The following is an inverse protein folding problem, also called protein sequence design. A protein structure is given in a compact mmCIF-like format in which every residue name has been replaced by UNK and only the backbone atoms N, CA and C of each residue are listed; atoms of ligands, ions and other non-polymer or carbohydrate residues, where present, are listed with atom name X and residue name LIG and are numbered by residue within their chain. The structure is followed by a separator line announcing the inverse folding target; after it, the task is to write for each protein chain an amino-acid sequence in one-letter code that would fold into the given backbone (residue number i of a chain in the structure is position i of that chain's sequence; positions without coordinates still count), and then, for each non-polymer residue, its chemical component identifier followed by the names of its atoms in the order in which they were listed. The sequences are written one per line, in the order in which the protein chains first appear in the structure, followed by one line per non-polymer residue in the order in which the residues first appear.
data_IF_024890983223
#
_entry.id   IF_024890983223
#
_cell.length_a   1.000
_cell.length_b   1.000
_cell.length_c   1.000
_cell.angle_alpha   90.00
_cell.angle_beta   90.00
_cell.angle_gamma   90.00
#
_symmetry.space_group_name_H-M   'P 1'
#
loop_
_entity.id
_entity.type
_entity.pdbx_description
1 polymer ?
#
# COMPACT_ATOMS: atom_id res chain seq x y z
N UNK A 1 -5.57 4.79 -33.65
CA UNK A 1 -4.74 5.53 -32.66
C UNK A 1 -4.53 4.40 -31.83
N UNK A 2 -2.67 4.35 -31.32
CA UNK A 2 -2.57 3.43 -30.77
C UNK A 2 -3.13 3.91 -29.29
N UNK A 3 -3.37 3.07 -28.77
CA UNK A 3 -3.92 2.69 -27.22
C UNK A 3 -2.72 3.16 -26.32
N UNK A 4 -3.03 4.00 -25.93
CA UNK A 4 -2.20 4.35 -24.85
C UNK A 4 -1.19 3.53 -24.06
N UNK A 5 -0.25 3.11 -23.66
CA UNK A 5 0.62 2.23 -22.96
C UNK A 5 0.25 1.78 -21.61
N UNK A 6 -0.63 1.08 -21.33
CA UNK A 6 -1.43 0.89 -20.59
C UNK A 6 -0.06 0.03 -19.41
N UNK A 7 0.58 0.58 -19.18
CA UNK A 7 1.63 0.35 -17.99
C UNK A 7 1.10 0.69 -16.72
N UNK A 8 1.66 0.20 -15.62
CA UNK A 8 1.36 0.75 -14.14
C UNK A 8 1.39 2.31 -13.74
N UNK A 9 0.33 2.48 -13.48
CA UNK A 9 0.05 4.02 -13.03
C UNK A 9 0.47 4.07 -11.27
N UNK A 10 1.71 4.97 -11.07
CA UNK A 10 1.88 4.81 -9.62
C UNK A 10 1.21 6.25 -9.22
N UNK A 11 1.07 6.32 -7.63
CA UNK A 11 0.54 7.85 -6.98
C UNK A 11 0.59 7.62 -5.59
N UNK A 12 1.11 9.14 -5.00
CA UNK A 12 1.15 9.47 -3.96
C UNK A 12 -0.09 10.30 -3.76
N UNK A 13 -0.31 9.91 -2.29
CA UNK A 13 -1.59 11.04 -1.89
C UNK A 13 -1.09 12.72 -1.32
N UNK A 14 -0.89 13.14 -2.04
CA UNK A 14 -0.60 14.78 -1.65
C UNK A 14 -1.97 15.56 -0.90
N UNK A 15 -2.71 15.77 0.50
CA UNK A 15 -3.46 15.94 1.25
C UNK A 15 -4.85 15.12 0.47
N UNK A 16 -5.25 15.74 -0.34
CA UNK A 16 -7.39 15.08 -0.82
C UNK A 16 -6.50 14.70 -2.16
N UNK A 17 -5.69 14.94 -3.09
CA UNK A 17 -5.48 14.19 -4.43
C UNK A 17 -4.38 13.02 -4.68
N UNK A 18 -4.76 12.47 -5.42
CA UNK A 18 -3.71 11.46 -5.80
C UNK A 18 -2.74 12.04 -6.89
N UNK A 19 -1.34 12.27 -6.54
CA UNK A 19 -0.65 12.41 -7.95
C UNK A 19 0.23 11.80 -8.23
N UNK A 20 0.42 11.76 -9.97
CA UNK A 20 1.25 10.28 -10.67
C UNK A 20 2.58 10.30 -10.48
N UNK A 21 3.34 9.44 -10.11
CA UNK A 21 4.84 9.48 -9.60
C UNK A 21 5.29 8.58 -10.34
N UNK A 22 6.70 8.50 -10.29
CA UNK A 22 7.84 7.56 -10.49
C UNK A 22 7.29 6.09 -10.02
N UNK A 23 8.05 5.27 -10.21
CA UNK A 23 8.01 3.95 -9.19
C UNK A 23 9.11 3.78 -7.95
N UNK A 24 10.15 4.50 -8.15
CA UNK A 24 11.13 5.14 -7.07
C UNK A 24 10.58 6.36 -6.22
N UNK A 25 10.10 7.06 -6.55
CA UNK A 25 8.75 7.96 -5.38
C UNK A 25 8.04 7.76 -4.80
N UNK A 26 6.82 6.67 -5.79
CA UNK A 26 6.20 5.84 -4.44
C UNK A 26 6.96 4.56 -3.57
N UNK A 27 8.15 4.45 -3.99
CA UNK A 27 8.57 3.21 -2.89
C UNK A 27 9.11 4.02 -2.04
N UNK A 28 10.05 5.12 -2.10
CA UNK A 28 9.99 5.93 -1.54
C UNK A 28 9.08 6.79 -0.50
N UNK A 29 8.19 7.61 -0.55
CA UNK A 29 6.52 7.68 -0.56
C UNK A 29 5.90 6.45 0.24
N UNK A 30 6.39 5.12 0.36
CA UNK A 30 6.39 3.78 1.45
C UNK A 30 7.27 3.45 2.70
N UNK A 31 8.37 3.98 2.57
CA UNK A 31 9.28 4.05 3.11
C UNK A 31 8.95 5.58 4.06
N UNK A 32 8.22 6.34 3.52
CA UNK A 32 7.85 7.85 4.69
C UNK A 32 7.01 6.75 5.45
N UNK A 33 5.52 6.01 5.13
CA UNK A 33 4.62 6.19 5.77
C UNK A 33 3.53 6.35 4.81
N UNK A 34 4.17 7.30 4.07
CA UNK A 34 2.77 8.24 2.84
C UNK A 34 1.94 7.03 2.39
N UNK A 35 0.56 7.66 1.98
CA UNK A 35 -0.50 6.88 1.64
C UNK A 35 -0.44 6.73 -0.09
N UNK A 36 -0.13 6.08 -0.56
CA UNK A 36 -0.22 5.40 -2.28
C UNK A 36 -1.10 4.95 -3.08
N UNK A 37 -0.94 4.86 -4.21
CA UNK A 37 -1.92 4.23 -4.83
C UNK A 37 -1.89 3.87 -6.26
N UNK A 38 -1.72 2.59 -6.90
CA UNK A 38 -1.54 1.81 -7.89
C UNK A 38 -3.04 2.07 -8.75
N UNK A 39 -2.67 2.31 -10.22
CA UNK A 39 -4.04 2.11 -10.91
C UNK A 39 -3.32 1.02 -12.14
N UNK A 40 -3.79 0.06 -12.26
CA UNK A 40 -3.08 -1.37 -13.19
C UNK A 40 -3.72 -2.15 -12.75
N UNK A 41 -5.00 -2.21 -11.96
CA UNK A 41 -5.65 -3.82 -11.27
C UNK A 41 -6.42 -4.29 -12.63
N UNK A 42 -6.26 -5.73 -12.61
CA UNK A 42 -6.78 -6.19 -13.70
C UNK A 42 -8.51 -6.16 -13.53
N UNK A 43 -9.05 -5.38 -12.57
CA UNK A 43 -10.74 -5.42 -12.33
C UNK A 43 -10.62 -4.81 -11.44
N UNK A 44 -12.25 -4.22 -10.65
CA UNK A 44 -12.43 -3.03 -10.01
C UNK A 44 -12.69 -3.99 -8.41
N UNK A 45 -13.00 -5.10 -8.56
CA UNK A 45 -12.84 -6.05 -7.29
C UNK A 45 -11.82 -5.97 -6.38
N UNK A 46 -10.71 -6.30 -7.10
CA UNK A 46 -9.46 -6.35 -7.16
C UNK A 46 -8.90 -4.60 -6.88
N UNK A 47 -9.24 -3.62 -7.25
CA UNK A 47 -8.71 -2.91 -6.80
C UNK A 47 -9.71 -1.86 -5.51
N UNK A 48 -10.92 -2.52 -5.02
CA UNK A 48 -11.12 -1.98 -4.00
C UNK A 48 -10.81 -3.05 -2.76
N UNK A 49 -10.12 -4.40 -3.10
CA UNK A 49 -9.68 -4.65 -2.08
C UNK A 49 -8.10 -3.88 -1.86
N UNK A 50 -7.65 -3.43 -2.81
CA UNK A 50 -6.05 -2.80 -2.71
C UNK A 50 -6.54 -1.59 -1.98
N UNK A 51 -7.63 -0.75 -2.34
CA UNK A 51 -8.10 0.31 -1.75
C UNK A 51 -8.15 -0.05 -0.12
N UNK A 52 -8.58 -1.16 0.29
CA UNK A 52 -9.19 -1.50 1.57
C UNK A 52 -7.94 -2.21 2.24
N UNK A 53 -6.55 -2.62 1.81
CA UNK A 53 -5.44 -2.70 2.50
C UNK A 53 -4.57 -1.57 2.44
N UNK A 54 -4.70 -0.23 1.87
CA UNK A 54 -4.16 0.53 1.87
C UNK A 54 -4.82 1.82 3.18
N UNK A 55 -5.85 1.54 3.23
CA UNK A 55 -6.60 2.33 3.84
C UNK A 55 -6.11 1.48 5.60
N UNK A 56 -6.40 0.23 5.28
CA UNK A 56 -5.91 -0.25 6.85
C UNK A 56 -4.03 0.02 7.53
N UNK A 57 -3.94 0.10 6.62
CA UNK A 57 -1.91 0.07 6.25
C UNK A 57 -2.39 1.38 6.99
N UNK A 58 -2.91 3.03 6.44
CA UNK A 58 -2.33 4.07 7.21
C UNK A 58 -3.08 4.24 8.26
N UNK A 59 -3.92 3.19 8.77
CA UNK A 59 -4.86 3.23 10.14
C UNK A 59 -3.78 2.82 10.95
N UNK A 60 -2.89 1.75 10.87
CA UNK A 60 -1.75 1.38 11.57
C UNK A 60 -1.11 1.57 11.51
N UNK A 61 -0.39 2.91 10.46
CA UNK A 61 0.73 3.46 10.68
C UNK A 61 0.69 4.81 11.23
N UNK A 62 -0.91 5.66 11.49
CA UNK A 62 -0.98 6.68 12.41
C UNK A 62 -1.09 6.11 13.78
N UNK A 63 -0.74 5.30 14.26
CA UNK A 63 -0.84 4.85 15.63
C UNK A 63 0.74 4.73 16.38
N UNK A 64 0.76 5.89 17.53
CA UNK A 64 2.25 6.08 17.88
C UNK A 64 2.60 4.77 18.61
N UNK A 65 1.82 3.88 18.80
CA UNK A 65 2.26 2.93 19.85
C UNK A 65 2.75 1.52 18.90
N UNK A 66 2.90 1.87 17.29
CA UNK A 66 2.89 0.66 16.70
C UNK A 66 4.30 0.21 16.73
N UNK A 67 4.34 -1.27 16.86
CA UNK A 67 5.41 -1.50 17.22
C UNK A 67 6.53 -1.67 16.18
N UNK A 68 7.93 -1.44 16.15
CA UNK A 68 8.48 -1.15 15.38
C UNK A 68 9.02 -1.63 14.29
N UNK A 69 9.13 -3.19 14.41
CA UNK A 69 8.86 -4.77 13.54
C UNK A 69 7.69 -4.56 12.64
N UNK A 70 7.05 -4.21 12.89
CA UNK A 70 5.43 -3.85 12.44
C UNK A 70 5.56 -2.93 11.69
N UNK A 71 5.79 -1.35 12.40
CA UNK A 71 6.54 -0.30 11.09
C UNK A 71 7.25 -0.42 10.18
N UNK A 72 8.57 -1.29 10.29
CA UNK A 72 8.88 -1.87 9.30
C UNK A 72 8.30 -2.48 8.60
N UNK A 73 8.04 -3.26 8.40
CA UNK A 73 7.15 -4.22 7.59
C UNK A 73 6.02 -3.10 6.80
N UNK A 74 5.34 -2.27 6.95
CA UNK A 74 4.13 -1.21 6.75
C UNK A 74 4.63 -0.90 6.04
N UNK A 75 6.03 0.00 6.24
CA UNK A 75 6.87 0.59 5.39
C UNK A 75 7.42 -0.20 4.77
N UNK A 76 7.88 -0.98 4.27
CA UNK A 76 8.86 -1.74 2.99
C UNK A 76 8.29 -1.75 2.12
N UNK A 77 8.64 -1.07 1.03
CA UNK A 77 8.29 -1.24 -0.43
C UNK A 77 7.60 -2.17 -1.01
N UNK A 78 8.63 -3.55 -0.77
CA UNK A 78 8.98 -5.02 -1.12
C UNK A 78 7.37 -5.59 -0.86
N UNK A 79 7.59 -5.25 0.85
CA UNK A 79 5.96 -6.08 1.19
C UNK A 79 4.30 -5.30 0.98
N UNK A 80 4.81 -4.10 0.74
CA UNK A 80 3.16 -3.52 0.34
C UNK A 80 3.36 -3.93 -0.96
N UNK A 81 3.97 -3.42 -2.36
CA UNK A 81 3.40 -4.13 -3.42
C UNK A 81 3.32 -5.79 -3.66
N UNK A 82 4.07 -6.40 -2.82
CA UNK A 82 3.60 -7.84 -2.80
C UNK A 82 2.08 -7.64 -2.77
N UNK A 83 1.98 -7.23 -0.90
CA UNK A 83 0.36 -7.49 -0.72
C UNK A 83 -0.72 -6.84 -1.68
N UNK A 84 -0.60 -5.30 -1.87
CA UNK A 84 -1.21 -4.25 -2.41
C UNK A 84 -1.50 -4.53 -3.68
N UNK A 85 -0.48 -5.01 -4.57
CA UNK A 85 -0.45 -4.86 -5.91
C UNK A 85 -0.44 -6.46 -6.17
N UNK A 86 0.44 -6.94 -5.73
CA UNK A 86 0.37 -8.42 -6.48
C UNK A 86 -0.61 -9.54 -5.82
N UNK A 87 -0.40 -9.90 -4.55
CA UNK A 87 -1.23 -11.05 -4.10
C UNK A 87 -2.69 -9.94 -3.13
N UNK A 88 -3.44 -9.79 -4.06
CA UNK A 88 -4.64 -8.85 -3.58
C UNK A 88 -5.44 -10.04 -3.33
N UNK A 89 -6.12 -10.37 -2.25
CA UNK A 89 -6.97 -11.47 -2.04
C UNK A 89 -7.50 -11.46 -0.55
N UNK A 90 -7.02 -11.05 0.19
CA UNK A 90 -7.92 -10.43 1.78
C UNK A 90 -7.86 -9.15 1.99
N UNK A 91 -8.52 -8.05 2.13
CA UNK A 91 -8.71 -6.75 2.23
C UNK A 91 -8.31 -6.73 3.91
N UNK A 92 -8.90 -7.74 4.67
CA UNK A 92 -8.06 -7.34 6.13
C UNK A 92 -6.70 -7.77 6.55
N UNK A 93 -5.74 -8.21 5.34
CA UNK A 93 -4.75 -8.77 5.80
C UNK A 93 -3.63 -7.93 6.71
N UNK A 94 -3.77 -7.05 7.09
CA UNK A 94 -3.05 -6.06 7.44
C UNK A 94 -3.49 -5.48 8.73
N UNK A 95 -4.68 -5.83 9.08
CA UNK A 95 -5.29 -5.75 10.30
C UNK A 95 -5.14 -7.08 11.25
N UNK A 96 -5.42 -8.31 10.16
CA UNK A 96 -5.18 -9.79 10.81
C UNK A 96 -3.31 -9.91 11.25
N UNK A 97 -2.54 -9.52 10.43
CA UNK A 97 -0.93 -9.22 10.25
C UNK A 97 -0.69 -8.29 11.42
N UNK A 98 -1.87 -7.14 11.77
CA UNK A 98 -0.82 -6.61 12.79
C UNK A 98 -1.22 -7.25 13.80
N UNK A 99 -2.12 -7.89 13.97
CA UNK A 99 -2.01 -9.26 15.88
C UNK A 99 -1.37 -10.17 16.21
N UNK A 100 -0.64 -10.56 15.02
CA UNK A 100 0.83 -11.53 14.73
C UNK A 100 1.74 -11.13 16.10
N UNK A 101 1.60 -12.10 17.10
CA UNK A 101 2.49 -12.21 17.81
C UNK A 101 3.99 -12.04 17.58
N UNK A 102 4.35 -12.35 16.25
CA UNK A 102 6.23 -12.26 16.03
C UNK A 102 6.19 -10.69 15.98
N UNK A 103 5.29 -9.77 16.37
CA UNK A 103 5.65 -8.21 15.90
C UNK A 103 5.47 -7.55 17.81
N UNK A 104 5.06 -8.61 18.40
CA UNK A 104 5.44 -8.20 19.71
C UNK A 104 6.10 -8.07 20.72
N UNK A 105 7.52 -8.45 20.14
CA UNK A 105 8.36 -8.38 20.54
C UNK A 105 9.84 -7.67 20.06
#
# INVERSE_FOLDING_TARGET
MPKNPTGPFWFIRDGSKFIQCTKEAFDQAIKEGKSVRYNGYPNKRVEKIAEALEASRMLLLSKSDLPPRLRAVLTNPANVVQIQVIDVDDPEFWIKESKNPKYQT
#
